data_IF_281725146194
#
_entry.id   IF_281725146194
#
_cell.length_a   1.000
_cell.length_b   1.000
_cell.length_c   1.000
_cell.angle_alpha   90.00
_cell.angle_beta   90.00
_cell.angle_gamma   90.00
#
_symmetry.space_group_name_H-M   'P 1'
#
loop_
_entity.id
_entity.type
_entity.pdbx_description
1 polymer ?
#
# COMPACT_ATOMS: atom_id res chain seq x y z
N UNK A 1 -48.74 11.58 -48.19
CA UNK A 1 -48.16 11.51 -47.26
C UNK A 1 -48.00 9.61 -46.60
N UNK A 2 -47.37 8.71 -46.68
CA UNK A 2 -47.61 7.56 -46.86
C UNK A 2 -46.75 7.01 -45.56
N UNK A 3 -46.95 7.01 -44.26
CA UNK A 3 -46.59 6.27 -42.60
C UNK A 3 -46.11 4.68 -42.87
N UNK A 4 -44.73 4.41 -43.54
CA UNK A 4 -44.62 3.02 -43.27
C UNK A 4 -44.79 3.14 -41.66
N UNK A 5 -45.61 2.20 -41.52
CA UNK A 5 -45.31 1.28 -39.82
C UNK A 5 -44.40 0.05 -40.32
N UNK A 6 -43.61 0.09 -39.92
CA UNK A 6 -42.47 -1.15 -39.35
C UNK A 6 -43.07 -2.14 -38.51
N UNK A 7 -43.41 -3.62 -39.27
CA UNK A 7 -43.90 -4.44 -38.16
C UNK A 7 -42.61 -5.08 -38.21
N UNK A 8 -42.83 -5.86 -36.77
CA UNK A 8 -41.87 -6.43 -35.79
C UNK A 8 -41.52 -8.01 -36.36
N UNK A 9 -40.26 -7.76 -36.46
CA UNK A 9 -39.88 -9.57 -36.87
C UNK A 9 -40.46 -10.33 -36.22
N UNK A 10 -41.02 -11.67 -36.92
CA UNK A 10 -41.27 -13.06 -36.95
C UNK A 10 -40.64 -13.58 -35.41
N UNK A 11 -41.14 -14.35 -34.65
CA UNK A 11 -40.24 -15.29 -34.01
C UNK A 11 -39.83 -16.54 -34.50
N UNK A 12 -38.32 -16.51 -34.38
CA UNK A 12 -37.73 -17.46 -35.08
C UNK A 12 -38.19 -18.96 -34.78
N UNK A 13 -38.96 -19.29 -33.73
CA UNK A 13 -39.21 -21.26 -33.78
C UNK A 13 -40.75 -21.30 -33.56
N UNK A 14 -41.48 -21.93 -34.66
CA UNK A 14 -42.77 -22.64 -34.48
C UNK A 14 -42.91 -24.31 -34.10
N UNK A 15 -42.89 -24.36 -32.84
CA UNK A 15 -43.42 -25.36 -31.94
C UNK A 15 -42.98 -26.63 -32.09
N UNK A 16 -42.17 -26.73 -30.27
CA UNK A 16 -42.14 -27.85 -30.38
C UNK A 16 -41.31 -28.36 -28.72
N UNK A 17 -42.19 -28.99 -27.71
CA UNK A 17 -41.73 -29.05 -26.40
C UNK A 17 -40.49 -29.84 -26.45
N UNK A 18 -39.83 -29.19 -25.56
CA UNK A 18 -39.39 -29.86 -24.48
C UNK A 18 -37.63 -29.67 -25.53
N UNK A 19 -36.78 -28.99 -25.19
CA UNK A 19 -35.45 -28.72 -24.45
C UNK A 19 -35.01 -27.00 -25.03
N UNK A 20 -34.01 -26.39 -24.09
CA UNK A 20 -33.61 -25.34 -24.01
C UNK A 20 -33.02 -25.78 -25.11
N UNK A 21 -33.19 -25.04 -26.20
CA UNK A 21 -31.58 -24.56 -27.49
C UNK A 21 -30.46 -23.93 -26.71
N UNK A 22 -29.20 -24.43 -27.05
CA UNK A 22 -27.82 -23.42 -26.19
C UNK A 22 -28.14 -21.83 -27.06
N UNK A 23 -28.55 -21.28 -27.67
CA UNK A 23 -28.74 -20.25 -28.18
C UNK A 23 -29.78 -19.04 -27.30
N UNK A 24 -30.31 -19.85 -26.54
CA UNK A 24 -31.06 -18.69 -25.68
C UNK A 24 -30.29 -18.80 -23.77
N UNK A 25 -29.12 -19.01 -24.44
CA UNK A 25 -28.67 -19.07 -22.89
C UNK A 25 -28.07 -17.72 -23.04
N UNK A 26 -28.81 -16.51 -22.19
CA UNK A 26 -27.98 -15.29 -21.66
C UNK A 26 -26.81 -15.44 -21.57
N UNK A 27 -26.30 -14.42 -22.67
CA UNK A 27 -24.43 -13.99 -22.34
C UNK A 27 -24.59 -13.59 -21.01
N UNK A 28 -24.42 -14.26 -20.14
CA UNK A 28 -23.86 -13.52 -18.37
C UNK A 28 -23.16 -13.02 -19.09
N UNK A 29 -23.27 -11.67 -18.99
CA UNK A 29 -21.76 -10.15 -19.19
C UNK A 29 -20.79 -10.72 -18.14
N UNK A 30 -19.82 -11.59 -18.43
CA UNK A 30 -19.03 -11.50 -17.48
C UNK A 30 -17.89 -10.37 -17.63
N UNK A 31 -18.05 -9.91 -16.56
CA UNK A 31 -17.15 -8.23 -16.36
C UNK A 31 -16.15 -8.89 -17.23
N UNK A 32 -15.75 -7.86 -18.49
CA UNK A 32 -14.05 -8.26 -18.49
C UNK A 32 -13.54 -7.53 -18.18
N UNK A 33 -12.81 -8.88 -17.10
CA UNK A 33 -11.84 -7.82 -16.04
C UNK A 33 -10.70 -7.93 -16.89
N UNK A 34 -10.57 -7.15 -17.49
CA UNK A 34 -8.88 -6.46 -17.94
C UNK A 34 -8.08 -6.23 -17.38
N UNK A 35 -7.79 -7.20 -16.28
CA UNK A 35 -6.19 -7.24 -15.82
C UNK A 35 -4.91 -7.13 -16.35
N UNK A 36 -4.45 -6.06 -16.45
CA UNK A 36 -3.54 -5.45 -17.25
C UNK A 36 -2.23 -6.40 -16.54
N UNK A 37 -1.23 -7.25 -17.36
CA UNK A 37 -0.19 -8.12 -17.15
C UNK A 37 0.55 -7.62 -15.72
N UNK A 38 0.55 -6.21 -15.55
CA UNK A 38 1.37 -5.83 -14.65
C UNK A 38 0.48 -5.74 -13.24
N UNK A 39 -0.66 -5.84 -13.12
CA UNK A 39 -1.73 -6.10 -11.93
C UNK A 39 -1.67 -8.05 -11.82
N UNK A 40 -1.65 -8.89 -13.23
CA UNK A 40 -1.09 -9.76 -12.50
C UNK A 40 0.41 -9.96 -11.93
N UNK A 41 1.40 -9.87 -12.50
CA UNK A 41 2.61 -9.70 -11.86
C UNK A 41 2.53 -9.12 -10.70
N UNK A 42 1.88 -8.28 -9.89
CA UNK A 42 1.75 -8.00 -9.14
C UNK A 42 1.20 -8.17 -7.93
N UNK A 43 0.04 -9.65 -8.26
CA UNK A 43 -0.99 -10.46 -7.79
C UNK A 43 -0.12 -11.62 -7.60
N UNK A 44 0.74 -11.89 -8.48
CA UNK A 44 1.91 -13.02 -7.99
C UNK A 44 2.81 -12.81 -7.16
N UNK A 45 3.44 -11.46 -6.99
CA UNK A 45 4.94 -10.85 -6.64
C UNK A 45 4.53 -11.32 -5.26
N UNK A 46 6.04 -10.91 -4.55
CA UNK A 46 6.04 -10.88 -3.20
C UNK A 46 5.58 -9.45 -2.88
N UNK A 47 4.94 -8.29 -3.36
CA UNK A 47 4.37 -7.38 -3.12
C UNK A 47 2.59 -7.53 -2.50
N UNK A 48 1.93 -8.67 -3.04
CA UNK A 48 0.90 -8.77 -2.94
C UNK A 48 0.75 -9.43 -1.75
N UNK A 49 1.76 -10.86 -1.69
CA UNK A 49 2.34 -11.21 -0.33
C UNK A 49 2.49 -10.58 1.21
N UNK A 50 3.06 -9.68 0.59
CA UNK A 50 3.27 -8.47 1.60
C UNK A 50 2.67 -7.46 2.16
N UNK A 51 1.47 -6.91 1.02
CA UNK A 51 0.48 -6.39 1.21
C UNK A 51 -0.81 -7.15 1.73
N UNK A 52 -0.79 -7.91 1.94
CA UNK A 52 -1.63 -9.14 2.74
C UNK A 52 -1.47 -9.85 3.83
N UNK A 53 -0.33 -9.95 4.33
CA UNK A 53 0.23 -10.32 5.04
C UNK A 53 0.63 -12.12 5.61
N UNK A 54 0.78 -12.36 4.09
CA UNK A 54 1.37 -13.76 3.87
C UNK A 54 2.68 -14.30 4.38
N UNK A 55 2.85 -14.31 5.52
CA UNK A 55 4.15 -14.57 6.06
C UNK A 55 4.64 -15.79 5.35
N UNK A 56 3.90 -16.67 4.96
CA UNK A 56 4.48 -18.29 4.33
C UNK A 56 4.67 -17.90 2.70
N UNK A 57 3.59 -17.42 2.24
CA UNK A 57 4.12 -16.90 0.76
C UNK A 57 5.27 -15.99 0.51
N UNK A 58 5.30 -15.21 1.48
CA UNK A 58 6.82 -14.25 1.31
C UNK A 58 7.69 -15.06 1.52
N UNK A 59 7.92 -16.54 2.56
CA UNK A 59 9.26 -17.08 2.69
C UNK A 59 9.36 -17.87 1.33
N UNK A 60 8.10 -18.56 0.80
CA UNK A 60 8.17 -19.39 -0.48
C UNK A 60 8.52 -18.84 -1.78
N UNK A 61 8.21 -17.41 -1.98
CA UNK A 61 8.86 -16.57 -2.71
C UNK A 61 10.26 -16.01 -2.46
N UNK A 62 10.68 -15.42 -1.83
CA UNK A 62 12.37 -15.28 -1.26
C UNK A 62 13.40 -16.65 -1.77
N UNK A 63 12.78 -18.00 -0.98
CA UNK A 63 12.93 -18.99 -1.13
C UNK A 63 13.31 -19.57 -2.97
N UNK A 64 12.87 -18.98 -3.81
CA UNK A 64 12.69 -19.45 -4.60
C UNK A 64 13.60 -18.19 -5.59
N UNK A 65 14.62 -17.44 -5.44
CA UNK A 65 14.86 -16.44 -5.68
C UNK A 65 14.24 -15.11 -5.63
N UNK A 66 13.03 -14.95 -5.22
CA UNK A 66 13.16 -13.43 -5.02
C UNK A 66 13.72 -12.37 -4.16
N UNK A 67 14.08 -11.24 -4.95
CA UNK A 67 14.87 -10.01 -4.31
C UNK A 67 13.92 -9.21 -3.55
N UNK A 68 13.97 -9.21 -2.09
CA UNK A 68 13.60 -9.00 -1.13
C UNK A 68 13.54 -7.20 -1.28
N UNK A 69 14.65 -6.66 -1.93
CA UNK A 69 14.28 -5.77 -2.49
C UNK A 69 13.32 -4.98 -3.77
N UNK A 70 13.21 -5.70 -4.47
CA UNK A 70 12.71 -5.32 -5.91
C UNK A 70 11.88 -4.56 -5.76
N UNK A 71 11.60 -3.11 -6.36
CA UNK A 71 10.84 -2.47 -6.54
C UNK A 71 9.11 -2.54 -7.71
N UNK A 72 7.82 -2.77 -7.27
CA UNK A 72 6.99 -2.64 -8.30
C UNK A 72 7.51 -1.51 -9.17
N UNK A 73 6.51 -1.73 -9.83
CA UNK A 73 6.42 -0.81 -10.97
C UNK A 73 6.21 1.06 -10.75
N UNK A 74 5.77 1.00 -9.72
CA UNK A 74 5.81 2.17 -9.08
C UNK A 74 6.65 2.54 -7.81
N UNK A 75 7.96 1.15 -7.70
CA UNK A 75 8.70 1.90 -7.18
C UNK A 75 8.40 1.30 -5.68
N UNK A 76 7.76 1.00 -5.39
CA UNK A 76 7.55 0.47 -3.47
C UNK A 76 8.23 -1.31 -3.65
N UNK A 77 8.69 -1.19 -2.66
CA UNK A 77 9.13 -2.45 -2.14
C UNK A 77 8.14 -3.42 -1.76
N UNK A 78 8.18 -4.47 -1.23
CA UNK A 78 7.44 -5.40 -0.55
C UNK A 78 7.37 -4.89 0.88
N UNK A 79 8.71 -4.26 1.27
CA UNK A 79 8.73 -3.87 2.81
C UNK A 79 7.76 -2.54 2.92
N UNK A 80 7.69 -1.71 1.53
CA UNK A 80 6.96 -0.73 2.33
C UNK A 80 5.29 -1.32 2.30
N UNK A 81 4.80 -2.20 1.79
CA UNK A 81 3.80 -2.54 1.56
C UNK A 81 3.23 -3.13 3.24
N UNK A 82 4.43 -4.05 3.42
CA UNK A 82 4.10 -4.42 4.94
C UNK A 82 4.08 -3.75 5.89
N UNK A 83 4.89 -2.71 6.18
CA UNK A 83 5.08 -1.57 6.41
C UNK A 83 3.71 -0.77 6.71
N UNK A 84 3.08 0.04 5.44
CA UNK A 84 1.68 0.33 5.47
C UNK A 84 0.73 -0.05 5.95
N UNK A 85 0.78 -1.85 5.89
CA UNK A 85 -0.13 -2.33 6.42
C UNK A 85 -0.16 -3.10 8.17
N UNK A 86 0.89 -2.64 8.52
CA UNK A 86 1.80 -3.06 9.77
C UNK A 86 1.45 -4.54 10.20
N UNK A 87 1.91 -5.60 9.12
CA UNK A 87 2.28 -6.77 9.33
C UNK A 87 3.96 -6.91 9.72
N UNK A 88 4.21 -7.05 10.71
CA UNK A 88 5.15 -6.89 11.74
C UNK A 88 6.00 -8.07 11.36
N UNK A 89 5.08 -9.70 11.57
CA UNK A 89 6.01 -10.57 10.68
C UNK A 89 6.61 -10.85 9.58
N UNK A 90 5.78 -10.52 8.66
CA UNK A 90 6.37 -9.91 7.06
C UNK A 90 7.31 -9.01 7.01
N UNK A 91 7.60 -7.92 7.91
CA UNK A 91 8.19 -7.29 8.18
C UNK A 91 10.03 -7.33 8.45
N UNK A 92 9.59 -8.77 9.34
CA UNK A 92 10.83 -9.14 10.09
C UNK A 92 11.74 -9.69 9.10
N UNK A 93 10.51 -11.21 8.70
CA UNK A 93 11.24 -11.76 7.47
C UNK A 93 11.82 -11.03 6.60
N UNK A 94 11.41 -10.05 5.71
CA UNK A 94 11.74 -9.47 4.84
C UNK A 94 13.19 -8.80 4.97
N UNK A 95 13.35 -8.04 6.45
CA UNK A 95 14.15 -7.96 7.04
C UNK A 95 15.59 -8.39 7.43
N UNK A 96 15.03 -9.53 8.00
CA UNK A 96 16.13 -10.27 8.05
C UNK A 96 16.54 -11.41 7.10
N UNK A 97 16.21 -11.02 5.54
CA UNK A 97 16.43 -11.29 4.59
C UNK A 97 17.08 -10.55 3.48
N UNK A 98 17.33 -9.17 4.13
CA UNK A 98 18.34 -8.27 3.54
C UNK A 98 17.52 -7.45 3.02
N UNK A 99 16.51 -7.12 3.43
CA UNK A 99 15.85 -5.99 2.90
C UNK A 99 15.99 -4.93 2.60
N UNK A 100 16.15 -3.52 2.44
CA UNK A 100 16.87 -2.84 3.02
C UNK A 100 15.72 -1.35 3.63
N UNK A 101 16.23 -1.49 4.88
CA UNK A 101 14.75 -0.86 5.81
C UNK A 101 14.68 0.79 4.64
N UNK A 102 15.53 1.40 4.68
CA UNK A 102 15.22 2.97 3.90
C UNK A 102 15.63 2.96 2.33
N UNK A 103 15.01 1.78 1.88
CA UNK A 103 14.60 1.75 0.44
C UNK A 103 13.25 3.12 0.09
N UNK A 104 14.17 3.98 -0.94
CA UNK A 104 12.95 4.93 -1.36
C UNK A 104 12.04 4.93 -2.69
N UNK A 105 11.19 5.20 -2.42
CA UNK A 105 10.15 4.97 -3.63
C UNK A 105 10.51 6.42 -4.06
N UNK A 106 9.70 6.68 -5.49
CA UNK A 106 9.84 7.86 -6.61
C UNK A 106 10.12 8.92 -5.77
N UNK A 107 9.08 8.87 -4.92
CA UNK A 107 8.32 10.03 -4.26
C UNK A 107 9.30 10.30 -2.83
N UNK A 108 10.47 9.57 -2.56
CA UNK A 108 11.36 9.79 -1.51
C UNK A 108 10.61 9.02 -0.33
N UNK A 109 9.48 8.56 -0.28
CA UNK A 109 9.55 7.70 0.60
C UNK A 109 9.71 6.63 1.36
N UNK A 110 10.48 6.36 2.69
CA UNK A 110 10.91 4.72 3.04
C UNK A 110 9.92 4.37 3.58
N UNK A 111 10.25 3.03 3.79
CA UNK A 111 8.98 1.89 4.70
C UNK A 111 8.57 2.62 6.20
N UNK A 112 9.48 3.23 7.11
CA UNK A 112 9.01 3.94 7.73
C UNK A 112 8.20 5.12 7.99
N UNK A 113 8.12 6.08 6.73
CA UNK A 113 6.83 7.09 6.26
C UNK A 113 5.66 6.26 6.18
N UNK A 114 5.66 5.22 5.76
CA UNK A 114 4.56 4.50 5.71
C UNK A 114 3.89 4.18 6.80
N UNK A 115 4.92 3.09 7.59
CA UNK A 115 4.37 3.13 9.03
C UNK A 115 4.37 4.28 9.55
N UNK A 116 4.55 5.52 10.07
CA UNK A 116 4.29 6.20 10.53
C UNK A 116 3.03 6.64 10.18
N UNK A 117 2.79 6.81 8.94
CA UNK A 117 1.55 7.86 8.97
C UNK A 117 0.50 6.96 9.07
N UNK A 118 0.60 5.57 9.04
CA UNK A 118 -0.64 4.67 9.13
C UNK A 118 -0.65 4.38 11.07
N UNK A 119 0.75 4.47 11.88
CA UNK A 119 0.47 4.34 12.81
C UNK A 119 0.69 3.39 13.47
N UNK A 120 1.57 2.50 12.68
CA UNK A 120 2.50 1.09 12.98
C UNK A 120 3.13 1.04 14.13
N UNK A 121 2.98 1.27 15.43
CA UNK A 121 4.21 1.52 16.33
C UNK A 121 5.10 0.08 16.45
N UNK A 122 5.10 -0.82 16.25
CA UNK A 122 5.74 -2.45 16.67
C UNK A 122 6.38 -2.17 15.00
N UNK A 123 5.74 -2.12 13.81
CA UNK A 123 6.46 -1.80 12.96
C UNK A 123 7.34 -0.87 13.04
N UNK A 124 7.76 0.41 13.26
CA UNK A 124 7.92 1.60 13.30
C UNK A 124 9.31 1.18 14.33
N UNK A 125 9.14 0.24 15.60
CA UNK A 125 10.37 -0.11 16.50
C UNK A 125 11.16 -0.87 15.97
N UNK A 126 10.63 -1.69 14.71
CA UNK A 126 11.42 -2.87 14.68
C UNK A 126 11.88 -2.10 12.90
N UNK A 127 11.56 -1.37 12.56
CA UNK A 127 12.51 -0.59 11.61
C UNK A 127 13.61 0.06 11.79
N UNK A 128 13.30 0.86 13.20
CA UNK A 128 14.59 1.68 14.12
C UNK A 128 15.57 0.62 14.34
N UNK A 129 14.89 -0.66 14.70
CA UNK A 129 16.28 -1.36 15.52
C UNK A 129 16.35 -1.89 14.58
N UNK A 130 16.60 -2.17 13.32
CA UNK A 130 17.32 -2.64 11.76
C UNK A 130 18.02 -1.28 11.46
N UNK A 131 17.62 -0.49 11.63
CA UNK A 131 18.96 0.82 11.15
C UNK A 131 18.04 1.82 10.69
N UNK A 132 16.90 2.09 10.05
CA UNK A 132 16.19 2.83 9.56
C UNK A 132 16.57 4.47 10.09
N UNK A 133 16.80 5.33 9.20
CA UNK A 133 16.93 6.95 9.57
C UNK A 133 15.83 7.45 9.98
N UNK A 134 15.39 7.30 11.16
CA UNK A 134 14.22 8.56 11.82
C UNK A 134 14.18 9.91 11.15
N UNK A 135 15.18 10.83 10.70
CA UNK A 135 15.39 11.81 9.98
C UNK A 135 15.57 11.52 9.20
N UNK A 136 15.07 10.80 8.14
CA UNK A 136 15.24 10.88 7.05
C UNK A 136 13.75 11.70 5.87
N UNK A 137 14.02 12.16 5.01
CA UNK A 137 13.12 13.19 4.34
C UNK A 137 12.35 12.14 3.03
N UNK A 138 10.67 12.75 2.79
CA UNK A 138 10.39 12.58 1.49
C UNK A 138 10.66 13.27 0.55
N UNK A 139 9.55 13.48 -0.46
CA UNK A 139 10.10 14.57 -1.53
C UNK A 139 9.67 15.45 -0.96
N UNK A 140 8.62 15.82 -0.44
CA UNK A 140 8.32 17.18 0.35
C UNK A 140 9.21 17.52 1.58
N UNK A 141 10.16 16.68 1.77
CA UNK A 141 11.37 16.86 2.76
C UNK A 141 10.27 16.33 3.97
N UNK A 142 9.81 15.97 4.43
CA UNK A 142 8.96 15.28 5.64
C UNK A 142 9.65 14.05 6.10
N UNK A 143 9.18 13.95 7.82
CA UNK A 143 9.51 13.42 8.01
C UNK A 143 8.64 12.30 8.69
N UNK A 144 8.90 10.88 9.33
CA UNK A 144 7.87 10.08 9.72
C UNK A 144 7.39 10.89 10.99
N UNK A 145 8.12 12.14 11.90
CA UNK A 145 7.63 12.60 12.73
C UNK A 145 6.31 13.07 11.89
N UNK A 146 6.70 13.82 11.22
CA UNK A 146 5.69 15.08 10.43
C UNK A 146 4.37 14.22 9.98
N UNK A 147 4.77 12.95 8.95
CA UNK A 147 3.58 12.30 8.67
C UNK A 147 2.78 11.48 10.24
N UNK A 148 3.44 11.16 11.86
CA UNK A 148 2.69 10.40 12.69
C UNK A 148 1.84 11.68 13.37
N UNK A 149 2.38 12.81 13.44
CA UNK A 149 2.02 13.81 13.98
C UNK A 149 0.50 14.48 13.26
N UNK A 150 0.89 14.47 12.01
CA UNK A 150 -0.68 14.82 10.75
C UNK A 150 -1.82 14.37 11.31
N UNK A 151 -1.75 12.50 11.49
CA UNK A 151 -2.63 11.77 11.96
C UNK A 151 -3.15 11.36 13.20
N UNK A 152 -1.84 12.12 14.20
CA UNK A 152 -2.61 12.29 15.52
C UNK A 152 -1.88 10.83 16.27
N UNK A 153 -1.09 11.04 15.57
CA UNK A 153 -0.48 9.05 16.45
C UNK A 153 0.25 8.99 17.62
N UNK A 154 -0.27 9.83 18.70
CA UNK A 154 0.24 9.72 20.06
C UNK A 154 1.91 9.48 20.41
N UNK A 155 1.02 7.70 20.85
CA UNK A 155 2.34 7.12 20.78
C UNK A 155 3.63 7.22 20.34
N UNK A 156 3.65 6.83 19.28
CA UNK A 156 4.44 6.76 17.78
C UNK A 156 5.18 7.97 17.87
N UNK A 157 4.85 9.49 17.89
CA UNK A 157 5.79 10.50 17.97
C UNK A 157 5.98 10.70 19.49
N UNK A 158 5.61 10.26 20.22
CA UNK A 158 6.47 9.84 21.63
C UNK A 158 8.13 9.44 21.59
N UNK A 159 7.55 8.04 20.81
CA UNK A 159 8.55 7.63 20.61
C UNK A 159 9.65 7.91 19.78
N UNK A 160 8.86 8.29 18.67
CA UNK A 160 9.87 8.61 17.76
C UNK A 160 11.45 10.04 18.18
N UNK A 161 10.41 10.97 19.03
CA UNK A 161 11.02 11.87 19.52
C UNK A 161 12.16 10.99 21.15
N UNK A 162 11.49 10.18 21.67
CA UNK A 162 12.75 9.97 23.43
C UNK A 162 13.75 9.27 22.09
N UNK A 163 13.51 8.55 20.95
CA UNK A 163 14.94 8.39 19.87
C UNK A 163 15.72 9.02 19.43
N UNK A 164 15.10 10.23 18.91
CA UNK A 164 15.72 11.52 18.69
C UNK A 164 15.17 12.45 18.67
N UNK A 165 15.52 13.28 19.48
CA UNK A 165 14.47 14.69 20.30
C UNK A 165 14.61 15.80 19.20
N UNK A 166 16.22 15.44 18.33
CA UNK A 166 16.17 16.35 17.43
C UNK A 166 14.91 16.24 16.24
N UNK A 167 14.11 15.46 15.93
CA UNK A 167 13.22 15.55 14.82
C UNK A 167 12.05 16.80 15.36
N UNK A 168 11.83 17.00 16.35
CA UNK A 168 10.79 18.35 16.51
C UNK A 168 11.11 19.26 15.50
N UNK A 169 12.44 19.71 15.33
CA UNK A 169 12.57 20.99 15.13
C UNK A 169 12.98 20.98 13.91
N UNK A 170 13.13 19.65 12.71
CA UNK A 170 13.33 19.77 11.56
C UNK A 170 11.92 20.29 10.58
N UNK A 171 12.28 21.03 9.95
CA UNK A 171 11.39 21.33 8.88
C UNK A 171 11.12 20.88 7.40
N UNK A 172 9.89 21.08 6.93
CA UNK A 172 9.79 20.13 5.62
C UNK A 172 10.05 21.10 4.61
N UNK A 173 9.84 21.34 3.60
CA UNK A 173 10.04 21.99 2.04
C UNK A 173 9.16 23.07 2.42
N UNK A 174 8.14 23.38 2.77
CA UNK A 174 7.09 24.56 3.24
C UNK A 174 7.67 25.21 4.31
N UNK A 175 8.93 24.82 5.06
CA UNK A 175 9.48 25.54 6.34
C UNK A 175 8.69 25.27 7.94
N UNK A 176 7.68 23.93 7.32
CA UNK A 176 6.91 23.88 8.56
C UNK A 176 7.43 22.52 9.27
N UNK A 177 7.15 22.99 10.55
CA UNK A 177 8.06 21.52 11.94
C UNK A 177 6.93 21.17 11.91
N UNK A 178 6.83 19.86 12.05
CA UNK A 178 6.22 18.92 12.61
C UNK A 178 4.67 19.27 13.52
N UNK A 179 4.61 20.12 14.16
CA UNK A 179 3.85 20.49 15.48
C UNK A 179 2.76 21.62 14.25
N UNK A 180 3.51 21.99 13.21
CA UNK A 180 2.69 23.10 12.54
C UNK A 180 1.52 22.36 11.50
N UNK A 181 1.52 20.99 11.93
CA UNK A 181 0.68 20.29 10.66
C UNK A 181 -0.07 19.21 11.72
N UNK A 182 0.58 19.46 12.80
CA UNK A 182 0.22 18.15 13.86
C UNK A 182 -1.51 18.38 13.80
N UNK A 183 -2.13 17.01 14.39
CA UNK A 183 -3.47 16.89 14.98
C UNK A 183 -3.33 17.28 16.03
N UNK A 184 -4.55 18.06 17.22
CA UNK A 184 -4.48 18.75 18.12
C UNK A 184 -4.19 17.83 19.64
N UNK A 185 -4.21 16.31 19.74
CA UNK A 185 -3.95 15.56 19.85
C UNK A 185 -2.39 15.18 20.29
N UNK A 186 -1.24 15.69 19.89
CA UNK A 186 -0.22 15.42 19.87
C UNK A 186 1.16 16.88 20.38
N UNK A 187 -0.09 18.34 20.20
CA UNK A 187 0.67 19.24 20.62
C UNK A 187 1.73 19.44 21.57
N UNK A 188 1.05 18.96 23.05
CA UNK A 188 1.73 18.81 24.13
C UNK A 188 3.08 18.18 23.88
N UNK A 189 3.38 17.45 23.08
CA UNK A 189 4.39 16.27 22.92
C UNK A 189 5.39 17.41 22.11
N UNK A 190 5.01 18.13 21.12
CA UNK A 190 5.68 18.57 20.36
C UNK A 190 6.09 20.01 21.03
N UNK A 191 5.72 20.79 21.90
CA UNK A 191 5.95 22.06 22.74
C UNK A 191 7.18 21.98 23.24
N UNK A 192 7.90 21.08 23.06
CA UNK A 192 8.96 20.91 24.46
C UNK A 192 10.29 22.08 22.96
#
# INVERSE_FOLDING_TARGET
MAGGRRSPPAPCCPGRAAMPSPCCQGRVAVPSVHQSLSEMDFERGIWAAARDGDEARVLQLLERRGDPAEPDLAGYTALHYASRNGHLGVCRLLLERGAPCDARTPGGATPLHRACYCGHRAVTELLLAHGADPAATDGDGRTGLHKAAEQGHRELCALLLRRRPALAALRDARGRSPRDGAHPAVWDLLDT
#
